data_IF_157290775769
#
_entry.id   IF_157290775769
#
_cell.length_a   1.000
_cell.length_b   1.000
_cell.length_c   1.000
_cell.angle_alpha   90.00
_cell.angle_beta   90.00
_cell.angle_gamma   90.00
#
_symmetry.space_group_name_H-M   'P 1'
#
loop_
_entity.id
_entity.type
_entity.pdbx_description
1 polymer ?
#
# COMPACT_ATOMS: atom_id res chain seq x y z
N UNK A 1 -17.99 -5.15 -8.62
CA UNK A 1 -17.94 -6.85 -7.87
C UNK A 1 -17.22 -8.01 -8.65
N UNK A 2 -16.23 -8.35 -9.29
CA UNK A 2 -16.02 -9.52 -9.63
C UNK A 2 -16.10 -10.66 -9.01
N UNK A 3 -16.98 -12.01 -9.07
CA UNK A 3 -15.93 -13.13 -7.99
C UNK A 3 -14.68 -13.56 -9.25
N UNK A 4 -13.85 -14.02 -8.42
CA UNK A 4 -12.45 -14.86 -8.51
C UNK A 4 -12.93 -16.22 -7.78
N UNK A 5 -12.17 -17.07 -8.35
CA UNK A 5 -12.49 -18.61 -8.61
C UNK A 5 -10.69 -19.07 -9.08
N UNK A 6 -10.21 -19.67 -7.88
CA UNK A 6 -8.88 -20.61 -8.42
C UNK A 6 -8.93 -21.70 -7.45
N UNK A 7 -8.03 -22.56 -7.98
CA UNK A 7 -7.74 -24.12 -7.27
C UNK A 7 -6.60 -23.54 -6.22
N UNK A 8 -6.57 -23.68 -5.19
CA UNK A 8 -5.74 -23.89 -4.01
C UNK A 8 -5.27 -25.25 -3.40
N UNK A 9 -4.37 -25.53 -2.43
CA UNK A 9 -4.00 -26.56 -1.75
C UNK A 9 -5.07 -26.85 -0.50
N UNK A 10 -5.43 -27.71 -0.27
CA UNK A 10 -6.13 -28.38 1.10
C UNK A 10 -5.93 -27.57 2.25
N UNK A 11 -5.09 -27.59 2.56
CA UNK A 11 -3.83 -27.55 3.41
C UNK A 11 -4.03 -25.89 3.72
N UNK A 12 -4.16 -25.29 2.18
CA UNK A 12 -3.93 -23.49 2.32
C UNK A 12 -5.15 -23.10 2.33
N UNK A 13 -6.35 -23.52 2.12
CA UNK A 13 -7.87 -23.67 2.51
C UNK A 13 -8.14 -23.59 3.87
N UNK A 14 -7.82 -24.66 4.66
CA UNK A 14 -7.89 -24.71 5.91
C UNK A 14 -6.62 -23.49 6.98
N UNK A 15 -6.25 -23.31 6.85
CA UNK A 15 -5.05 -22.68 6.92
C UNK A 15 -5.57 -21.08 7.01
N UNK A 16 -6.45 -20.25 6.10
CA UNK A 16 -6.99 -19.43 5.64
C UNK A 16 -8.07 -19.39 6.82
N UNK A 17 -9.01 -20.36 6.82
CA UNK A 17 -10.33 -19.78 7.60
C UNK A 17 -10.02 -19.99 9.18
N UNK A 18 -8.82 -21.11 9.43
CA UNK A 18 -8.11 -20.88 10.81
C UNK A 18 -7.60 -19.34 11.12
N UNK A 19 -7.04 -18.50 10.40
CA UNK A 19 -6.70 -17.26 10.45
C UNK A 19 -7.74 -16.30 10.38
N UNK A 20 -8.84 -17.00 9.44
CA UNK A 20 -9.59 -15.63 9.11
C UNK A 20 -10.76 -16.32 10.71
N UNK A 21 -11.08 -17.15 11.28
CA UNK A 21 -11.87 -17.43 12.48
C UNK A 21 -10.96 -16.48 13.77
N UNK A 22 -9.29 -16.45 13.78
CA UNK A 22 -8.80 -16.24 14.92
C UNK A 22 -8.47 -14.79 14.73
N UNK A 23 -8.94 -13.90 13.35
CA UNK A 23 -8.98 -12.54 13.08
C UNK A 23 -10.77 -11.56 13.05
N UNK A 24 -11.48 -12.69 13.45
CA UNK A 24 -12.88 -12.74 13.41
C UNK A 24 -12.91 -12.25 12.33
N UNK A 25 -12.81 -12.36 11.21
CA UNK A 25 -13.09 -11.91 9.48
C UNK A 25 -13.53 -13.19 8.84
N UNK A 26 -14.26 -12.32 7.50
CA UNK A 26 -14.60 -13.49 6.38
C UNK A 26 -13.28 -14.06 5.31
N UNK A 27 -13.52 -14.98 4.94
CA UNK A 27 -11.98 -15.87 4.48
C UNK A 27 -11.97 -14.73 3.20
N UNK A 28 -12.62 -14.62 2.57
CA UNK A 28 -13.27 -13.90 1.40
C UNK A 28 -12.42 -12.16 1.40
N UNK A 29 -12.67 -11.90 2.71
CA UNK A 29 -11.75 -10.50 3.24
C UNK A 29 -10.74 -10.68 3.81
N UNK A 30 -10.02 -11.63 3.65
CA UNK A 30 -8.77 -12.22 4.57
C UNK A 30 -7.77 -12.40 3.10
N UNK A 31 -8.59 -13.41 2.19
CA UNK A 31 -7.86 -13.08 0.40
C UNK A 31 -8.02 -12.14 -0.14
N UNK A 32 -8.76 -11.33 -0.27
CA UNK A 32 -8.66 -10.08 -0.78
C UNK A 32 -8.08 -9.42 -0.22
N UNK A 33 -7.29 -8.97 1.03
CA UNK A 33 -6.50 -8.10 1.84
C UNK A 33 -4.97 -8.27 1.33
N UNK A 34 -4.85 -9.78 1.26
CA UNK A 34 -3.38 -10.53 0.85
C UNK A 34 -3.33 -10.23 -0.36
N UNK A 35 -4.49 -10.60 -1.35
CA UNK A 35 -4.25 -10.01 -2.47
C UNK A 35 -3.61 -8.46 -2.70
N UNK A 36 -4.23 -7.50 -2.23
CA UNK A 36 -4.08 -6.18 -2.25
C UNK A 36 -2.82 -6.01 -1.94
N UNK A 37 -2.18 -6.80 -0.94
CA UNK A 37 -0.61 -6.68 -0.52
C UNK A 37 0.08 -7.05 -1.23
N UNK A 38 -0.43 -8.13 -1.67
CA UNK A 38 0.88 -8.32 -2.69
C UNK A 38 1.00 -7.64 -4.40
N UNK A 39 -0.39 -7.63 -4.50
CA UNK A 39 0.25 -6.32 -5.82
C UNK A 39 0.94 -5.61 -5.37
N UNK A 40 0.11 -4.41 -4.41
CA UNK A 40 0.86 -3.72 -4.00
C UNK A 40 2.42 -3.47 -3.56
N UNK A 41 2.95 -5.03 -3.11
CA UNK A 41 4.35 -5.08 -3.17
C UNK A 41 5.10 -5.36 -4.80
N UNK A 42 4.71 -6.12 -5.45
CA UNK A 42 4.56 -6.02 -6.74
C UNK A 42 4.82 -4.63 -7.72
N UNK A 43 3.94 -3.79 -7.65
CA UNK A 43 3.76 -2.23 -8.20
C UNK A 43 4.88 -1.96 -7.64
N UNK A 44 5.13 -1.97 -6.07
CA UNK A 44 6.72 -0.94 -4.90
C UNK A 44 7.67 -1.82 -6.07
N UNK A 45 8.30 -3.05 -6.31
CA UNK A 45 9.17 -3.57 -6.52
C UNK A 45 9.57 -3.10 -7.44
N UNK A 46 8.13 -3.16 -9.13
CA UNK A 46 8.36 -2.33 -10.65
C UNK A 46 8.89 -0.84 -10.25
N UNK A 47 8.21 -0.09 -9.51
CA UNK A 47 8.76 1.47 -9.42
C UNK A 47 10.54 1.15 -8.68
N UNK A 48 10.76 0.97 -7.77
CA UNK A 48 12.40 0.37 -7.63
C UNK A 48 13.04 0.09 -8.91
N UNK A 49 12.47 -0.75 -9.32
CA UNK A 49 13.13 -1.14 -10.51
C UNK A 49 13.24 -0.03 -11.90
N UNK A 50 12.39 0.75 -11.96
CA UNK A 50 12.31 1.60 -12.76
C UNK A 50 13.10 3.03 -12.07
N UNK A 51 13.08 3.15 -11.00
CA UNK A 51 14.23 4.10 -10.19
C UNK A 51 15.69 3.65 -10.69
N UNK A 52 15.92 2.16 -10.45
CA UNK A 52 16.97 1.89 -10.46
C UNK A 52 17.61 1.64 -12.02
N UNK A 53 16.74 1.80 -13.03
CA UNK A 53 16.98 2.02 -14.68
C UNK A 53 17.30 3.55 -15.37
N UNK A 54 16.44 4.21 -14.37
CA UNK A 54 16.27 5.32 -14.74
C UNK A 54 16.12 6.29 -13.26
N UNK A 55 17.60 6.70 -12.61
CA UNK A 55 17.85 7.12 -11.77
C UNK A 55 17.13 8.89 -11.94
N UNK A 56 16.67 9.47 -10.54
CA UNK A 56 16.08 10.31 -10.50
C UNK A 56 17.62 11.43 -11.06
N UNK A 57 17.23 12.41 -11.98
CA UNK A 57 17.25 13.54 -12.47
C UNK A 57 18.10 14.48 -11.27
N UNK A 58 19.36 15.16 -11.69
CA UNK A 58 19.93 16.45 -11.16
C UNK A 58 19.00 16.89 -10.31
N UNK A 59 17.77 17.63 -11.14
CA UNK A 59 16.90 18.39 -10.93
C UNK A 59 15.51 17.75 -9.99
N UNK A 60 15.43 16.29 -10.09
CA UNK A 60 14.44 15.73 -9.08
C UNK A 60 15.07 15.80 -8.05
N UNK A 61 16.56 15.37 -7.83
CA UNK A 61 17.23 14.70 -6.72
C UNK A 61 17.41 16.74 -5.84
N UNK A 62 17.32 18.01 -6.68
CA UNK A 62 17.81 19.04 -6.28
C UNK A 62 16.15 19.22 -5.21
N UNK A 63 15.21 18.77 -5.11
CA UNK A 63 14.01 18.96 -4.40
C UNK A 63 13.88 18.34 -2.99
N UNK A 64 15.15 17.27 -2.85
CA UNK A 64 15.77 16.52 -1.65
C UNK A 64 16.41 17.16 -1.04
N UNK A 65 17.28 18.16 -1.48
CA UNK A 65 17.72 19.39 -0.56
C UNK A 65 17.12 20.31 -0.08
N UNK A 66 15.66 20.71 -0.51
CA UNK A 66 14.59 21.57 0.49
C UNK A 66 14.18 20.78 1.26
N UNK A 67 15.16 19.48 2.06
CA UNK A 67 14.18 18.68 3.37
C UNK A 67 13.77 19.66 4.55
N UNK A 68 14.45 20.86 4.80
CA UNK A 68 13.93 21.49 5.21
C UNK A 68 12.73 22.27 5.56
N UNK A 69 11.39 20.95 5.14
CA UNK A 69 10.27 21.93 5.26
C UNK A 69 9.90 21.31 6.33
N UNK A 70 10.15 23.14 7.08
CA UNK A 70 10.04 23.38 8.43
C UNK A 70 8.80 22.98 9.84
N UNK A 71 8.53 22.94 10.57
CA UNK A 71 7.63 22.79 11.19
C UNK A 71 6.08 22.99 10.50
N UNK A 72 5.60 21.40 10.37
CA UNK A 72 4.36 21.44 9.71
C UNK A 72 3.06 22.33 10.26
N UNK A 73 3.20 23.86 9.95
CA UNK A 73 2.17 24.58 10.02
C UNK A 73 1.01 24.44 10.96
N UNK A 74 0.29 24.18 11.65
CA UNK A 74 -1.07 23.85 12.20
C UNK A 74 -2.67 24.57 10.82
N UNK A 75 -2.46 23.66 10.48
CA UNK A 75 -3.69 23.65 9.70
C UNK A 75 -4.53 24.24 10.18
N UNK A 76 -4.89 23.78 11.18
CA UNK A 76 -6.48 24.43 11.85
C UNK A 76 -6.48 25.86 12.10
N UNK A 77 -5.79 26.59 11.53
CA UNK A 77 -5.84 27.75 11.93
C UNK A 77 -5.88 28.59 10.62
N UNK A 78 -5.96 28.13 9.39
CA UNK A 78 -6.92 28.10 7.86
C UNK A 78 -8.08 27.84 7.96
N UNK A 79 -8.85 27.48 9.63
CA UNK A 79 -10.30 26.69 9.50
C UNK A 79 -11.33 28.05 9.49
N UNK A 80 -11.11 29.37 9.44
CA UNK A 80 -11.66 30.06 9.68
C UNK A 80 -11.45 31.42 8.52
N UNK A 81 -10.20 31.16 7.44
CA UNK A 81 -10.19 31.57 6.14
C UNK A 81 -11.19 31.17 5.63
N UNK A 82 -11.85 30.30 5.57
CA UNK A 82 -12.87 30.13 4.21
C UNK A 82 -14.55 30.55 4.59
N UNK A 83 -14.54 31.33 5.82
CA UNK A 83 -15.57 32.05 5.90
C UNK A 83 -16.34 33.44 5.27
#
# INVERSE_FOLDING_TARGET
>A
MTMLSFRADDHDVDLADAWARRLHIGRSELLRDALRRHLAALAADQDVQAYTERPLTDDENALAEIADWGPAEDWADWADAAR
#
